data_IF_088809944385
#
_entry.id   IF_088809944385
#
_cell.length_a   1.000
_cell.length_b   1.000
_cell.length_c   1.000
_cell.angle_alpha   90.00
_cell.angle_beta   90.00
_cell.angle_gamma   90.00
#
_symmetry.space_group_name_H-M   'P 1'
#
loop_
_entity.id
_entity.type
_entity.pdbx_description
1 polymer ?
#
# COMPACT_ATOMS: atom_id res chain seq x y z
N UNK A 1 -11.73 33.25 -21.30
CA UNK A 1 -10.58 32.21 -21.06
C UNK A 1 -11.20 31.26 -20.20
N UNK A 2 -10.76 29.90 -20.75
CA UNK A 2 -11.07 28.63 -19.87
C UNK A 2 -9.95 28.59 -18.94
N UNK A 3 -10.29 28.52 -17.41
CA UNK A 3 -9.49 27.57 -16.38
C UNK A 3 -9.82 26.46 -16.87
N UNK A 4 -8.34 26.17 -17.33
CA UNK A 4 -8.53 24.42 -16.93
C UNK A 4 -8.20 23.70 -15.72
N UNK A 5 -9.05 23.23 -15.13
CA UNK A 5 -9.01 23.06 -13.69
C UNK A 5 -7.86 21.70 -13.90
N UNK A 6 -7.08 21.45 -12.75
CA UNK A 6 -6.11 20.45 -12.16
C UNK A 6 -6.89 19.82 -11.41
N UNK A 7 -6.99 18.35 -11.45
CA UNK A 7 -8.35 17.48 -10.78
C UNK A 7 -7.68 16.87 -8.86
N UNK A 8 -8.03 16.51 -7.96
CA UNK A 8 -7.08 15.63 -7.22
C UNK A 8 -7.68 14.10 -6.08
N UNK A 9 -6.45 13.07 -6.38
CA UNK A 9 -6.55 11.47 -6.50
C UNK A 9 -6.21 10.82 -5.01
N UNK A 10 -6.24 9.90 -4.37
CA UNK A 10 -6.19 9.08 -3.22
C UNK A 10 -5.26 7.62 -3.42
N UNK A 11 -4.44 7.16 -2.92
CA UNK A 11 -3.47 5.56 -3.19
C UNK A 11 -3.29 4.37 -1.88
N UNK A 12 -3.55 3.54 -2.34
CA UNK A 12 -3.14 1.79 -1.41
C UNK A 12 -3.03 1.00 -2.31
N UNK A 13 -1.99 -0.07 -1.60
CA UNK A 13 -1.80 -1.43 -2.32
C UNK A 13 -2.14 -2.79 -1.34
N UNK A 14 -2.63 -3.82 -1.71
CA UNK A 14 -2.56 -5.48 -1.11
C UNK A 14 -1.27 -6.23 -1.13
N UNK A 15 -1.67 -6.82 -0.40
CA UNK A 15 -0.50 -8.39 -0.42
C UNK A 15 -1.21 -10.05 0.01
N UNK A 16 -1.34 -10.52 -1.25
CA UNK A 16 -1.87 -12.02 -0.93
C UNK A 16 -0.26 -12.67 -1.87
N UNK A 17 0.22 -13.29 -1.63
CA UNK A 17 1.48 -14.72 -2.26
C UNK A 17 0.49 -15.62 -2.02
N UNK A 18 -0.74 -16.04 -3.03
CA UNK A 18 -0.83 -17.32 -2.99
C UNK A 18 -0.07 -18.10 -3.94
N UNK A 19 0.41 -18.99 -3.80
CA UNK A 19 0.38 -20.27 -4.88
C UNK A 19 -0.65 -21.08 -5.37
N UNK A 20 -0.49 -20.94 -6.98
CA UNK A 20 -1.61 -21.69 -7.03
C UNK A 20 -1.22 -23.02 -7.24
N UNK A 21 -1.74 -24.16 -6.03
CA UNK A 21 -1.17 -25.18 -6.99
C UNK A 21 -1.48 -25.97 -7.63
N UNK A 22 -0.76 -25.55 -8.81
CA UNK A 22 -0.88 -26.76 -10.26
C UNK A 22 0.05 -27.72 -9.36
N UNK A 23 -1.19 -29.40 -9.38
CA UNK A 23 -0.51 -30.38 -9.14
C UNK A 23 -0.21 -30.65 -10.79
N UNK A 24 0.99 -30.95 -10.48
CA UNK A 24 1.97 -31.48 -11.98
C UNK A 24 3.35 -32.09 -12.13
N UNK A 25 3.80 -32.98 -12.33
CA UNK A 25 4.46 -33.75 -11.66
C UNK A 25 5.85 -33.26 -11.54
N UNK A 26 6.74 -33.77 -10.44
CA UNK A 26 8.02 -34.01 -10.40
C UNK A 26 8.38 -34.95 -9.83
N UNK A 27 8.00 -36.05 -10.40
CA UNK A 27 8.32 -37.43 -10.52
C UNK A 27 9.62 -38.06 -11.14
N UNK A 28 11.11 -37.08 -11.49
CA UNK A 28 12.22 -37.55 -11.86
C UNK A 28 13.25 -37.23 -11.93
N UNK A 29 13.66 -37.07 -10.49
CA UNK A 29 15.86 -36.57 -10.98
C UNK A 29 16.14 -36.55 -9.30
N UNK A 30 17.37 -37.09 -9.51
CA UNK A 30 17.97 -37.16 -7.70
C UNK A 30 17.60 -38.20 -7.09
N UNK A 31 18.31 -39.25 -6.90
CA UNK A 31 18.12 -39.96 -5.64
C UNK A 31 18.71 -39.84 -4.22
N UNK A 32 18.78 -39.01 -3.14
CA UNK A 32 19.69 -38.80 -2.24
C UNK A 32 18.77 -38.61 -0.95
N UNK A 33 18.66 -39.67 0.52
CA UNK A 33 17.52 -39.61 0.90
C UNK A 33 18.49 -39.10 2.16
N UNK A 34 17.89 -37.05 1.41
CA UNK A 34 17.94 -35.98 2.24
C UNK A 34 15.97 -35.48 2.39
N UNK A 35 15.10 -35.33 3.46
CA UNK A 35 14.28 -34.91 3.28
C UNK A 35 14.08 -33.28 2.42
N UNK A 36 13.78 -32.95 1.73
CA UNK A 36 13.76 -31.67 1.17
C UNK A 36 12.83 -31.14 1.79
N UNK A 37 13.47 -29.97 2.99
CA UNK A 37 12.53 -29.20 3.43
C UNK A 37 11.95 -28.66 2.38
N UNK A 38 10.45 -27.94 3.04
CA UNK A 38 9.45 -27.50 2.52
C UNK A 38 9.46 -26.07 2.59
N UNK A 39 8.88 -25.95 1.49
CA UNK A 39 9.24 -23.76 1.37
C UNK A 39 9.00 -22.87 2.74
N UNK A 40 8.19 -23.82 4.05
CA UNK A 40 7.52 -23.35 5.10
C UNK A 40 8.80 -23.21 6.04
N UNK A 41 9.06 -24.73 6.33
CA UNK A 41 10.36 -24.65 7.14
C UNK A 41 11.63 -24.21 6.45
N UNK A 42 11.70 -23.96 5.65
CA UNK A 42 12.95 -23.13 4.75
C UNK A 42 12.55 -21.76 5.40
N UNK A 43 11.55 -20.88 5.32
CA UNK A 43 11.58 -19.77 5.69
C UNK A 43 11.27 -19.30 7.68
N UNK A 44 10.52 -20.29 8.14
CA UNK A 44 10.89 -20.41 9.63
C UNK A 44 12.32 -20.41 10.07
N UNK A 45 13.43 -21.12 9.38
CA UNK A 45 14.54 -21.54 9.58
C UNK A 45 15.32 -20.20 9.09
N UNK A 46 15.01 -19.02 8.31
CA UNK A 46 15.27 -18.10 7.81
C UNK A 46 15.54 -17.31 8.92
N UNK A 47 13.77 -17.01 9.16
CA UNK A 47 13.17 -16.34 10.41
C UNK A 47 14.17 -16.04 11.31
N UNK A 48 14.42 -17.86 11.99
CA UNK A 48 14.96 -18.09 13.39
C UNK A 48 16.58 -17.87 12.74
N UNK A 49 17.20 -18.07 12.09
CA UNK A 49 18.65 -17.68 11.65
C UNK A 49 18.98 -15.98 12.01
N UNK A 50 17.92 -15.36 11.59
CA UNK A 50 18.16 -14.08 11.20
C UNK A 50 17.85 -13.32 12.49
N UNK A 51 16.88 -13.31 13.73
CA UNK A 51 16.34 -12.42 14.45
C UNK A 51 15.99 -13.78 15.59
N UNK A 52 16.42 -12.92 16.81
CA UNK A 52 16.07 -13.99 18.33
C UNK A 52 15.00 -14.45 18.22
N UNK A 53 14.50 -15.77 18.90
CA UNK A 53 13.44 -16.71 18.64
C UNK A 53 12.45 -15.93 19.31
N UNK A 54 13.05 -14.95 20.62
CA UNK A 54 11.73 -14.38 21.37
C UNK A 54 10.87 -13.18 20.44
N UNK A 55 11.87 -12.29 20.01
CA UNK A 55 11.55 -11.11 18.90
C UNK A 55 10.65 -11.69 18.12
N UNK A 56 10.64 -12.91 17.08
CA UNK A 56 9.78 -13.12 16.36
C UNK A 56 8.46 -13.64 16.76
N UNK A 57 8.49 -14.58 18.06
CA UNK A 57 7.26 -15.52 18.33
C UNK A 57 5.63 -15.65 17.92
N UNK A 58 5.15 -14.40 18.04
CA UNK A 58 4.22 -13.76 16.96
C UNK A 58 4.36 -13.71 15.79
N UNK A 59 5.54 -13.35 15.34
CA UNK A 59 5.66 -13.61 13.56
C UNK A 59 5.74 -14.85 13.40
N UNK A 60 6.68 -15.81 13.93
CA UNK A 60 6.03 -17.16 13.54
C UNK A 60 5.01 -18.21 13.82
N UNK A 61 4.02 -17.70 14.10
CA UNK A 61 2.66 -18.09 14.59
C UNK A 61 1.71 -17.86 13.45
N UNK A 62 1.61 -16.27 13.59
CA UNK A 62 1.35 -15.92 12.28
C UNK A 62 1.97 -16.29 10.84
N UNK A 63 3.07 -16.94 10.67
CA UNK A 63 3.36 -17.89 9.64
C UNK A 63 2.81 -19.31 9.61
N UNK A 64 2.96 -19.72 10.48
CA UNK A 64 1.87 -20.88 10.54
C UNK A 64 0.64 -21.25 10.60
N UNK A 65 -0.13 -20.16 11.12
CA UNK A 65 -1.71 -19.67 10.55
C UNK A 65 -1.82 -19.64 9.07
N UNK A 66 -1.26 -19.26 8.15
CA UNK A 66 -0.99 -19.39 7.04
C UNK A 66 -0.54 -20.45 6.26
N UNK A 67 -0.02 -21.00 7.21
CA UNK A 67 -0.16 -22.34 6.19
C UNK A 67 -1.33 -23.54 6.69
N UNK A 68 -1.62 -23.39 7.89
CA UNK A 68 -2.68 -23.73 7.60
C UNK A 68 -4.62 -23.07 7.31
N UNK A 69 -3.97 -22.12 6.72
CA UNK A 69 -4.80 -21.27 5.77
C UNK A 69 -6.31 -21.20 6.93
N UNK A 70 -5.68 -20.66 7.69
CA UNK A 70 -6.17 -19.53 9.10
C UNK A 70 -7.08 -18.14 8.17
N UNK A 71 -8.15 -18.13 8.70
CA UNK A 71 -9.24 -16.57 8.79
C UNK A 71 -9.10 -15.78 9.97
N UNK A 72 -8.24 -14.61 10.10
CA UNK A 72 -9.01 -13.44 11.26
C UNK A 72 -10.44 -12.94 10.92
N UNK A 73 -11.53 -12.99 11.41
CA UNK A 73 -12.49 -13.02 11.41
C UNK A 73 -12.81 -11.80 12.21
N UNK A 74 -12.58 -10.57 13.14
CA UNK A 74 -13.29 -9.79 14.15
C UNK A 74 -13.38 -8.48 13.33
N UNK A 75 -14.51 -7.75 14.42
CA UNK A 75 -15.26 -6.45 13.98
C UNK A 75 -15.03 -6.38 12.27
N UNK A 76 -15.65 -7.07 11.51
CA UNK A 76 -16.07 -7.05 9.86
C UNK A 76 -14.53 -6.93 9.12
N UNK A 77 -13.12 -7.08 10.18
CA UNK A 77 -11.89 -7.81 9.23
C UNK A 77 -11.83 -8.61 9.11
N UNK A 78 -11.25 -9.01 8.05
CA UNK A 78 -11.42 -10.51 7.40
C UNK A 78 -9.45 -10.32 6.86
N UNK A 79 -8.77 -10.95 7.37
CA UNK A 79 -7.14 -11.05 7.41
C UNK A 79 -6.75 -12.47 6.93
N UNK A 80 -6.17 -13.06 6.29
CA UNK A 80 -5.09 -14.69 5.36
C UNK A 80 -4.06 -14.15 6.06
N UNK A 81 -3.50 -13.54 6.62
CA UNK A 81 -2.24 -12.91 6.81
C UNK A 81 -1.56 -12.29 7.71
N UNK A 82 -2.03 -12.62 9.15
CA UNK A 82 -2.41 -11.88 10.06
C UNK A 82 -1.28 -12.07 11.84
N UNK A 83 -1.17 -11.16 12.52
CA UNK A 83 -0.43 -11.33 13.58
C UNK A 83 -1.09 -10.98 14.95
N UNK A 84 -1.74 -11.88 15.56
CA UNK A 84 -2.56 -11.62 16.74
C UNK A 84 -2.21 -10.53 17.50
N UNK A 85 -3.07 -9.99 19.03
CA UNK A 85 -2.37 -9.09 19.26
C UNK A 85 -1.84 -7.66 18.78
N UNK A 86 -1.95 -7.14 17.16
CA UNK A 86 -1.56 -6.23 16.88
C UNK A 86 -2.90 -5.15 17.42
N UNK A 87 -2.62 -4.18 17.84
CA UNK A 87 -3.98 -2.48 18.29
C UNK A 87 -4.58 -2.23 16.69
N UNK A 88 -5.57 -2.48 16.49
CA UNK A 88 -6.29 -2.33 15.37
C UNK A 88 -7.23 -1.22 15.63
N UNK A 89 -6.83 0.23 15.06
CA UNK A 89 -7.69 1.54 14.87
C UNK A 89 -8.57 1.34 13.48
N UNK A 90 -9.73 2.12 12.89
CA UNK A 90 -10.00 2.71 12.29
C UNK A 90 -9.00 3.47 11.44
N UNK A 91 -8.44 4.55 12.40
CA UNK A 91 -7.10 5.47 11.62
C UNK A 91 -6.57 5.47 12.91
N UNK A 92 -5.24 5.92 12.79
CA UNK A 92 -4.47 6.24 13.38
C UNK A 92 -3.75 7.57 13.91
N UNK A 93 -3.40 8.17 15.04
CA UNK A 93 -3.23 9.97 14.91
C UNK A 93 -1.73 9.47 14.02
N UNK A 94 -1.14 10.59 13.55
CA UNK A 94 0.11 10.93 12.60
C UNK A 94 1.19 11.38 13.62
N UNK A 95 0.61 12.29 15.35
CA UNK A 95 1.74 11.71 16.67
C UNK A 95 2.26 10.79 16.49
N UNK A 96 1.81 9.34 16.33
CA UNK A 96 2.32 8.08 16.52
C UNK A 96 3.28 7.50 15.83
N UNK A 97 4.07 8.09 14.71
CA UNK A 97 4.54 8.06 13.66
C UNK A 97 5.53 9.11 13.17
N UNK A 98 6.40 9.49 13.87
CA UNK A 98 7.58 10.85 13.73
C UNK A 98 7.89 11.08 12.37
N UNK A 99 8.39 9.92 11.51
CA UNK A 99 8.69 9.72 10.03
C UNK A 99 7.30 10.99 9.49
N UNK A 100 6.61 11.32 9.56
CA UNK A 100 5.07 12.29 8.86
C UNK A 100 5.35 13.41 9.04
N UNK A 101 5.89 13.90 10.11
CA UNK A 101 6.47 15.32 9.96
C UNK A 101 7.52 15.35 8.81
N UNK A 102 8.33 14.50 8.23
CA UNK A 102 8.70 14.90 6.93
C UNK A 102 8.01 15.17 5.63
N UNK A 103 7.42 14.15 5.69
CA UNK A 103 5.94 14.04 4.72
C UNK A 103 5.46 15.11 4.53
N UNK A 104 4.62 16.00 5.32
CA UNK A 104 4.04 16.87 5.77
C UNK A 104 5.07 18.30 5.74
N UNK A 105 6.36 18.26 6.04
CA UNK A 105 7.10 19.03 5.47
C UNK A 105 7.43 19.22 4.59
N UNK A 106 7.52 18.38 3.53
CA UNK A 106 8.13 17.74 2.13
C UNK A 106 6.71 18.06 1.06
N UNK A 107 5.64 18.09 1.24
CA UNK A 107 4.59 17.67 0.78
C UNK A 107 4.78 18.33 -0.65
N UNK A 108 5.22 19.74 -0.93
CA UNK A 108 4.88 20.72 -1.66
C UNK A 108 6.43 20.07 -2.98
N UNK A 109 7.83 19.56 -2.39
CA UNK A 109 8.44 19.14 -3.02
C UNK A 109 8.43 17.88 -3.86
N UNK A 110 7.48 17.33 -3.18
CA UNK A 110 7.11 15.93 -3.61
C UNK A 110 5.67 15.87 -5.07
N UNK A 111 4.62 16.59 -4.36
CA UNK A 111 3.80 17.35 -5.50
C UNK A 111 4.54 17.99 -7.03
N UNK A 112 5.45 19.51 -6.51
CA UNK A 112 5.89 19.43 -7.59
C UNK A 112 7.03 18.89 -8.80
N UNK A 113 7.53 17.64 -8.01
CA UNK A 113 8.27 16.77 -8.76
C UNK A 113 7.00 16.01 -9.46
N UNK A 114 5.80 15.52 -8.66
CA UNK A 114 4.97 14.93 -9.66
C UNK A 114 4.67 16.16 -11.17
N UNK A 115 4.33 16.95 -10.67
CA UNK A 115 4.27 18.12 -11.99
C UNK A 115 4.91 18.04 -12.82
N UNK A 116 6.42 18.42 -12.17
CA UNK A 116 7.31 18.38 -13.14
C UNK A 116 6.71 16.90 -14.43
N UNK A 117 7.39 15.93 -14.27
CA UNK A 117 6.77 14.86 -14.97
C UNK A 117 5.29 14.73 -15.83
N UNK A 118 4.29 14.53 -14.87
CA UNK A 118 3.09 14.99 -15.78
C UNK A 118 3.09 16.21 -16.73
N UNK A 119 3.88 17.36 -16.54
CA UNK A 119 4.45 17.87 -17.40
C UNK A 119 4.86 17.70 -18.65
N UNK A 120 5.93 16.73 -18.70
CA UNK A 120 6.42 15.91 -19.52
C UNK A 120 6.04 14.59 -19.93
N UNK A 121 4.72 14.20 -19.94
CA UNK A 121 4.17 12.90 -19.47
C UNK A 121 4.65 12.10 -20.48
N UNK A 122 4.94 12.35 -22.15
CA UNK A 122 5.82 11.52 -22.89
C UNK A 122 6.87 11.19 -22.90
N UNK A 123 7.95 11.78 -22.32
CA UNK A 123 9.19 11.55 -21.62
C UNK A 123 9.27 10.83 -20.10
N UNK A 124 8.04 10.80 -19.46
CA UNK A 124 7.95 10.34 -18.34
C UNK A 124 7.39 8.61 -18.69
N UNK A 125 6.54 8.55 -19.60
CA UNK A 125 6.04 7.51 -20.42
C UNK A 125 7.09 6.43 -21.19
N UNK A 126 8.15 7.18 -21.31
CA UNK A 126 9.94 6.57 -22.08
C UNK A 126 10.47 6.45 -21.09
N UNK A 127 10.63 7.16 -20.13
CA UNK A 127 12.18 7.03 -19.12
C UNK A 127 11.89 5.97 -18.08
N UNK A 128 10.60 6.15 -17.30
CA UNK A 128 9.58 5.68 -16.22
C UNK A 128 8.99 3.98 -17.01
N UNK A 129 9.41 3.00 -15.69
CA UNK A 129 8.98 1.97 -15.39
C UNK A 129 7.66 2.27 -15.20
N UNK A 130 6.66 1.37 -15.70
CA UNK A 130 5.20 1.02 -15.41
C UNK A 130 4.47 2.23 -14.71
N UNK A 131 4.95 3.11 -16.00
CA UNK A 131 4.07 4.74 -15.20
C UNK A 131 2.47 4.32 -15.29
N UNK A 132 1.92 4.80 -14.32
CA UNK A 132 0.49 4.46 -14.14
C UNK A 132 -0.20 3.24 -14.78
N UNK A 133 -0.02 2.10 -14.57
CA UNK A 133 0.11 1.17 -14.84
C UNK A 133 -1.46 0.94 -14.16
N UNK A 134 -2.25 -0.24 -14.52
CA UNK A 134 -3.52 -0.58 -14.03
C UNK A 134 -3.09 -1.65 -12.85
N UNK A 135 -4.14 -1.88 -12.31
CA UNK A 135 -3.37 -2.86 -11.08
C UNK A 135 -3.61 -4.38 -11.76
N UNK A 136 -2.41 -4.86 -11.14
CA UNK A 136 -1.62 -6.52 -11.85
C UNK A 136 -2.59 -7.47 -11.82
N UNK A 137 -3.70 -7.49 -10.93
CA UNK A 137 -4.21 -8.75 -10.94
C UNK A 137 -5.35 -8.56 -10.73
N UNK A 138 -6.43 -9.64 -11.45
CA UNK A 138 -7.69 -9.86 -11.27
C UNK A 138 -8.74 -9.69 -10.19
N UNK A 139 -8.02 -10.12 -8.74
CA UNK A 139 -8.97 -9.85 -7.51
C UNK A 139 -9.23 -8.45 -7.21
N UNK A 140 -7.58 -7.48 -8.05
CA UNK A 140 -8.03 -6.11 -7.67
C UNK A 140 -8.83 -4.92 -8.66
N UNK A 141 -9.97 -5.97 -8.97
CA UNK A 141 -11.26 -5.37 -9.79
C UNK A 141 -11.85 -4.75 -8.90
N UNK A 142 -11.67 -4.68 -7.23
CA UNK A 142 -12.31 -4.05 -6.75
C UNK A 142 -12.34 -2.27 -6.88
N UNK A 143 -10.57 -2.13 -7.09
CA UNK A 143 -10.21 -0.57 -7.48
C UNK A 143 -11.38 -0.51 -8.85
N UNK A 144 -11.65 -0.89 -9.89
CA UNK A 144 -12.53 -0.45 -10.69
C UNK A 144 -11.50 -0.19 -12.09
N UNK A 145 -11.84 0.13 -12.90
CA UNK A 145 -11.27 0.63 -14.47
C UNK A 145 -10.47 1.62 -14.60
N UNK A 146 -10.57 2.71 -13.76
CA UNK A 146 -10.08 3.89 -13.45
C UNK A 146 -8.62 4.60 -12.55
N UNK A 147 -8.17 3.04 -11.51
CA UNK A 147 -7.17 3.24 -10.64
C UNK A 147 -6.35 2.60 -11.59
N UNK A 148 -4.76 3.94 -11.09
CA UNK A 148 -3.62 3.22 -11.87
C UNK A 148 -2.54 4.15 -10.79
N UNK A 149 -1.38 3.62 -11.06
CA UNK A 149 -0.33 3.94 -9.98
C UNK A 149 1.12 3.20 -10.67
N UNK A 150 2.11 4.44 -9.81
CA UNK A 150 3.78 5.10 -11.06
C UNK A 150 4.26 4.57 -9.09
N UNK A 151 5.04 3.50 -9.39
CA UNK A 151 5.57 2.82 -8.12
C UNK A 151 7.10 3.31 -8.48
N UNK A 152 7.59 3.89 -7.06
CA UNK A 152 8.96 4.04 -6.59
C UNK A 152 9.42 2.65 -5.82
N UNK A 153 8.30 1.89 -5.01
CA UNK A 153 8.88 0.96 -4.26
C UNK A 153 7.79 -0.30 -4.24
N UNK A 154 8.05 -1.49 -4.69
CA UNK A 154 6.84 -3.11 -4.73
C UNK A 154 7.52 -3.90 -3.70
N UNK A 155 7.80 -3.83 -2.81
CA UNK A 155 9.04 -4.86 -2.00
C UNK A 155 10.67 -4.47 -2.38
N UNK A 156 10.59 -3.77 -3.39
CA UNK A 156 12.00 -3.98 -4.19
C UNK A 156 12.23 -2.19 -4.28
N UNK A 157 13.36 -1.35 -4.90
CA UNK A 157 12.62 0.20 -5.21
C UNK A 157 12.59 -0.28 -6.53
N UNK A 158 12.38 0.52 -7.22
CA UNK A 158 12.04 0.77 -8.87
C UNK A 158 13.17 1.83 -9.30
N UNK A 159 14.44 1.50 -9.91
CA UNK A 159 15.39 2.58 -9.81
C UNK A 159 14.86 3.40 -10.74
N UNK A 160 14.22 3.17 -11.80
CA UNK A 160 14.27 3.97 -13.16
C UNK A 160 13.42 5.30 -12.56
N UNK A 161 12.13 5.08 -12.15
CA UNK A 161 11.15 5.89 -11.16
C UNK A 161 11.91 6.39 -10.31
N UNK A 162 12.61 6.02 -9.11
CA UNK A 162 13.46 6.51 -8.20
C UNK A 162 14.81 7.51 -8.72
N UNK A 163 14.93 7.46 -9.66
CA UNK A 163 15.92 8.80 -10.82
C UNK A 163 15.34 9.24 -11.51
N UNK A 164 14.13 9.57 -11.54
CA UNK A 164 13.07 10.07 -11.77
C UNK A 164 12.43 11.64 -11.20
N UNK A 165 11.95 10.30 -10.04
CA UNK A 165 11.55 11.06 -8.30
C UNK A 165 12.54 11.03 -7.45
N UNK A 166 13.18 11.60 -8.49
CA UNK A 166 14.69 11.83 -7.33
C UNK A 166 14.33 12.40 -5.53
N UNK A 167 13.56 13.51 -5.86
CA UNK A 167 13.53 14.56 -4.28
C UNK A 167 12.41 13.64 -3.73
N UNK A 168 11.70 13.14 -4.21
CA UNK A 168 10.42 12.52 -3.10
C UNK A 168 11.17 11.17 -2.57
N UNK A 169 12.18 10.32 -3.46
CA UNK A 169 12.74 9.25 -3.47
C UNK A 169 13.48 9.60 -2.00
N UNK A 170 14.30 10.55 -2.09
CA UNK A 170 15.15 11.24 -0.89
C UNK A 170 14.73 11.38 0.17
N UNK A 171 13.88 12.25 0.18
CA UNK A 171 12.21 12.29 1.24
C UNK A 171 12.02 10.64 1.84
N UNK A 172 11.35 10.01 0.96
CA UNK A 172 10.83 8.56 1.63
C UNK A 172 11.88 7.84 2.26
N UNK A 173 13.46 8.02 2.00
CA UNK A 173 14.26 7.25 2.43
C UNK A 173 15.04 7.84 3.38
N UNK A 174 15.17 9.67 3.45
CA UNK A 174 15.23 10.47 4.45
C UNK A 174 14.56 10.63 5.78
N UNK A 175 12.77 10.12 5.76
CA UNK A 175 11.78 10.00 7.08
C UNK A 175 12.54 9.16 7.84
N UNK A 176 13.53 7.98 7.41
CA UNK A 176 13.22 6.70 7.90
C UNK A 176 12.34 5.91 8.60
N UNK A 177 10.78 6.31 7.64
CA UNK A 177 9.71 5.46 7.64
C UNK A 177 9.89 4.11 6.87
N UNK A 178 9.48 2.77 7.94
CA UNK A 178 9.97 1.32 7.04
C UNK A 178 9.26 1.13 5.84
N UNK A 179 9.54 1.58 5.14
CA UNK A 179 8.06 1.00 3.66
C UNK A 179 8.77 0.15 3.40
N UNK A 180 7.84 -0.69 3.09
CA UNK A 180 7.90 -2.05 2.13
C UNK A 180 7.46 -1.76 0.67
N UNK A 181 6.12 -0.51 0.58
CA UNK A 181 6.08 -0.02 -0.65
C UNK A 181 5.57 1.34 -0.68
N UNK A 182 5.89 1.73 -1.84
CA UNK A 182 5.71 3.44 -1.99
C UNK A 182 5.22 3.95 -3.50
N UNK A 183 4.40 4.62 -3.44
CA UNK A 183 4.13 5.10 -5.03
C UNK A 183 2.98 6.57 -5.29
N UNK A 184 2.98 6.70 -5.99
CA UNK A 184 2.03 8.01 -6.47
C UNK A 184 0.63 6.85 -6.67
N UNK A 185 -0.34 6.97 -6.92
CA UNK A 185 -1.71 6.34 -7.46
C UNK A 185 -2.93 7.54 -7.57
N UNK A 186 -4.00 7.08 -8.64
CA UNK A 186 -4.82 7.66 -9.69
C UNK A 186 -5.98 7.34 -9.35
N UNK A 187 -6.73 8.37 -9.67
CA UNK A 187 -8.38 7.80 -9.97
C UNK A 187 -9.03 8.73 -10.61
N UNK A 188 -9.96 8.74 -11.70
CA UNK A 188 -11.39 9.37 -12.31
C UNK A 188 -12.10 10.33 -11.48
N UNK A 189 -12.16 11.20 -11.81
CA UNK A 189 -13.64 11.76 -11.39
C UNK A 189 -14.56 10.89 -11.34
N UNK A 190 -15.62 10.99 -10.60
CA UNK A 190 -16.94 10.48 -10.23
C UNK A 190 -16.48 8.55 -10.09
N UNK A 191 -15.52 8.43 -10.43
CA UNK A 191 -15.17 6.76 -9.71
C UNK A 191 -14.88 6.80 -8.59
N UNK A 192 -15.31 5.14 -8.22
CA UNK A 192 -14.96 4.61 -6.35
C UNK A 192 -14.55 3.32 -6.19
N UNK A 193 -13.34 3.09 -5.27
CA UNK A 193 -12.66 2.10 -4.97
C UNK A 193 -14.12 1.34 -4.24
N UNK A 194 -14.25 -0.23 -4.83
CA UNK A 194 -15.18 -0.56 -3.93
C UNK A 194 -14.58 -1.29 -2.70
N UNK A 195 -15.76 -1.75 -1.58
CA UNK A 195 -15.27 -2.40 -0.15
C UNK A 195 -14.49 -3.51 -0.28
N UNK A 196 -13.59 -3.29 0.71
CA UNK A 196 -12.07 -4.33 0.09
C UNK A 196 -11.23 -4.30 1.78
N UNK A 197 -10.12 -5.27 2.29
CA UNK A 197 -9.47 -5.32 2.94
C UNK A 197 -8.13 -5.67 2.38
N UNK A 198 -7.10 -5.40 2.63
CA UNK A 198 -5.47 -5.57 2.22
C UNK A 198 -5.13 -7.15 2.46
N UNK A 199 -6.05 -7.79 3.32
CA UNK A 199 -6.21 -9.36 4.00
C UNK A 199 -4.54 -9.25 5.39
N UNK A 200 -4.38 -8.51 5.88
CA UNK A 200 -3.29 -8.37 6.39
C UNK A 200 -3.45 -7.38 7.87
N UNK A 201 -2.54 -7.49 8.29
CA UNK A 201 -3.22 -6.76 10.22
C UNK A 201 -1.63 -6.09 10.59
N UNK A 202 -0.56 -6.48 10.07
CA UNK A 202 0.45 -5.67 10.06
C UNK A 202 1.37 -4.36 9.66
N UNK A 203 0.99 -4.30 8.20
CA UNK A 203 1.08 -3.07 7.50
C UNK A 203 0.15 -1.89 7.63
N UNK A 204 0.57 -0.14 7.92
CA UNK A 204 -0.22 0.41 7.58
C UNK A 204 -0.21 1.04 6.88
N UNK A 205 -1.52 1.95 5.97
CA UNK A 205 -1.26 2.72 4.48
C UNK A 205 -0.89 4.12 5.36
N UNK A 206 0.05 4.97 5.17
CA UNK A 206 -0.42 6.65 5.06
C UNK A 206 -0.84 6.60 4.29
N UNK A 207 -1.56 8.15 4.22
CA UNK A 207 -2.26 8.83 2.86
C UNK A 207 -1.70 10.28 2.90
N UNK A 208 -0.64 10.98 1.86
CA UNK A 208 -0.12 12.43 2.02
C UNK A 208 -1.18 12.74 0.49
N UNK A 209 -2.42 13.61 0.57
CA UNK A 209 -2.55 13.84 -0.59
C UNK A 209 -1.80 15.44 -0.91
N UNK A 210 -1.42 15.51 -2.82
CA UNK A 210 -0.93 16.39 -2.77
C UNK A 210 -1.80 17.62 -3.68
N UNK A 211 -2.97 17.43 -3.88
CA UNK A 211 -3.71 17.78 -4.27
C UNK A 211 -5.67 18.00 -4.35
N UNK A 212 -5.81 17.41 -3.24
CA UNK A 212 -7.31 16.54 -2.82
C UNK A 212 -8.21 17.90 -2.61
N UNK A 213 -9.31 17.44 -3.73
CA UNK A 213 -10.41 17.87 -3.22
C UNK A 213 -11.62 18.40 -2.00
N UNK A 214 -12.26 18.95 -2.10
CA UNK A 214 -13.22 19.66 -0.61
C UNK A 214 -13.99 18.42 -0.33
N UNK A 215 -14.63 17.14 -1.36
CA UNK A 215 -15.43 16.32 -1.29
C UNK A 215 -14.95 15.19 -1.81
N UNK A 216 -13.14 14.87 -1.41
CA UNK A 216 -12.61 13.52 -1.78
C UNK A 216 -12.84 13.10 0.39
N UNK A 217 -13.46 11.97 0.43
CA UNK A 217 -13.16 11.10 1.36
C UNK A 217 -12.72 9.46 1.32
N UNK A 218 -12.23 8.68 2.51
CA UNK A 218 -12.11 7.41 2.54
C UNK A 218 -12.91 7.52 3.82
N UNK A 219 -13.75 5.99 3.32
CA UNK A 219 -14.22 5.28 4.55
C UNK A 219 -13.73 3.98 4.64
N UNK A 220 -13.25 4.00 6.14
CA UNK A 220 -12.59 2.66 6.71
C UNK A 220 -14.04 2.03 8.14
N UNK A 221 -14.75 1.12 7.60
CA UNK A 221 -15.69 0.66 8.34
C UNK A 221 -16.93 1.51 8.81
N UNK A 222 -16.97 2.46 8.44
CA UNK A 222 -17.94 3.89 8.13
C UNK A 222 -17.70 4.74 8.82
N UNK A 223 -16.49 4.99 9.69
CA UNK A 223 -15.76 6.16 9.89
C UNK A 223 -15.52 6.79 8.67
N UNK A 224 -15.17 8.13 8.38
CA UNK A 224 -14.63 8.89 6.65
C UNK A 224 -14.15 9.66 7.81
N UNK A 225 -13.10 10.02 6.84
CA UNK A 225 -12.07 11.06 7.00
C UNK A 225 -11.76 11.94 5.50
N UNK A 226 -12.31 13.47 5.32
CA UNK A 226 -11.73 13.82 4.24
C UNK A 226 -10.31 14.66 3.89
N UNK A 227 -9.91 15.05 2.75
CA UNK A 227 -8.72 15.53 2.62
C UNK A 227 -8.39 16.72 2.29
N UNK A 228 -8.31 17.64 3.55
CA UNK A 228 -8.86 18.95 3.36
C UNK A 228 -7.95 19.91 2.92
N UNK A 229 -7.71 20.22 1.57
CA UNK A 229 -7.46 20.89 0.61
C UNK A 229 -5.66 20.89 0.68
N UNK A 230 -5.29 21.78 0.24
CA UNK A 230 -4.07 22.02 -0.06
C UNK A 230 -2.87 22.83 1.41
N UNK A 231 -2.98 22.16 2.61
CA UNK A 231 -2.59 21.59 3.40
C UNK A 231 -2.87 20.52 4.10
N UNK A 232 -2.45 19.53 4.24
CA UNK A 232 -2.60 18.44 4.57
C UNK A 232 -2.09 17.44 5.80
N UNK A 233 -2.33 17.35 6.72
CA UNK A 233 -2.45 16.18 7.99
C UNK A 233 -2.42 14.75 7.05
N UNK A 234 -1.27 14.12 7.18
CA UNK A 234 -1.47 12.30 6.79
C UNK A 234 -3.10 11.67 7.31
N UNK A 235 -3.02 10.92 6.50
CA UNK A 235 -4.23 9.57 7.63
C UNK A 235 -3.80 8.48 7.53
N UNK A 236 -3.32 7.82 8.64
CA UNK A 236 -3.24 6.13 8.84
C UNK A 236 -4.54 5.17 9.01
N UNK A 237 -4.01 4.54 8.36
CA UNK A 237 -5.12 3.27 8.45
C UNK A 237 -4.71 2.09 8.47
N UNK A 238 -6.10 1.16 9.02
CA UNK A 238 -5.65 -0.57 8.99
C UNK A 238 -6.64 -1.25 7.64
N UNK A 239 -5.88 -1.37 7.05
CA UNK A 239 -7.38 -1.65 5.51
C UNK A 239 -7.67 -3.16 5.90
N UNK A 240 -8.88 -3.07 6.68
CA UNK A 240 -9.27 -4.22 7.00
C UNK A 240 -11.24 -4.55 6.78
N UNK A 241 -11.93 -3.12 6.54
CA UNK A 241 -12.71 -3.01 5.72
C UNK A 241 -12.71 -2.10 5.48
N UNK A 242 -13.15 -1.41 4.39
CA UNK A 242 -14.05 -0.37 3.75
C UNK A 242 -15.31 -0.68 3.71
N UNK A 243 -16.65 0.33 3.64
CA UNK A 243 -17.91 0.24 2.88
C UNK A 243 -17.94 0.97 2.09
N UNK A 244 -18.89 1.07 1.21
CA UNK A 244 -19.58 2.20 -0.10
C UNK A 244 -19.04 3.76 0.13
N UNK A 245 -18.55 4.19 -0.94
CA UNK A 245 -18.81 5.33 -1.30
C UNK A 245 -19.91 5.24 -2.54
N UNK A 246 -20.92 5.66 -2.50
CA UNK A 246 -21.21 5.94 -3.29
C UNK A 246 -22.72 7.72 -3.24
N UNK A 247 -22.55 8.36 -3.92
CA UNK A 247 -23.00 9.36 -3.83
C UNK A 247 -24.70 10.00 -3.76
N UNK A 248 -24.63 10.90 -2.92
CA UNK A 248 -25.75 11.74 -3.41
C UNK A 248 -25.50 12.93 -3.77
N UNK A 249 -26.27 13.70 -5.11
CA UNK A 249 -26.03 14.82 -5.85
C UNK A 249 -23.67 14.89 -6.35
N UNK A 250 -23.66 16.54 -6.86
CA UNK A 250 -23.14 16.36 -8.18
C UNK A 250 -21.70 17.14 -7.79
N UNK A 251 -20.82 17.60 -9.06
CA UNK A 251 -19.50 18.34 -9.27
C UNK A 251 -18.40 17.88 -8.31
N UNK A 252 -17.43 17.46 -9.75
CA UNK A 252 -16.21 17.76 -9.58
C UNK A 252 -14.85 17.08 -8.70
N UNK A 253 -13.79 17.16 -8.96
CA UNK A 253 -12.92 16.76 -10.37
C UNK A 253 -11.04 15.56 -8.90
N UNK A 254 -10.66 14.53 -9.30
CA UNK A 254 -9.83 13.85 -8.81
C UNK A 254 -8.27 13.37 -9.55
N UNK A 255 -7.27 13.89 -9.38
CA UNK A 255 -5.48 13.82 -9.46
C UNK A 255 -4.46 14.37 -8.00
N UNK A 256 -4.06 14.02 -7.32
CA UNK A 256 -3.42 12.54 -6.78
C UNK A 256 -2.75 13.13 -5.49
N UNK A 257 -2.19 11.83 -5.02
CA UNK A 257 -1.45 11.61 -3.57
C UNK A 257 0.01 11.17 -3.43
N UNK A 258 0.47 10.98 -2.54
CA UNK A 258 1.75 9.48 -1.85
C UNK A 258 1.00 8.45 -1.19
N UNK A 259 1.34 7.34 -1.78
CA UNK A 259 0.50 6.39 -0.41
C UNK A 259 2.20 5.69 -0.20
N UNK A 260 2.51 4.87 1.44
CA UNK A 260 3.81 4.80 1.99
C UNK A 260 3.06 3.77 2.69
N UNK A 261 3.40 2.58 2.55
CA UNK A 261 2.83 1.04 3.64
C UNK A 261 4.04 0.77 4.14
N UNK A 262 4.08 1.27 5.25
CA UNK A 262 4.95 0.36 6.95
C UNK A 262 4.44 -0.51 7.54
N UNK A 263 5.30 -1.31 7.38
CA UNK A 263 5.23 -1.84 8.82
C UNK A 263 5.42 -1.53 10.62
N UNK A 264 4.84 -1.71 11.25
CA UNK A 264 4.76 -1.02 12.88
C UNK A 264 5.72 -1.43 13.68
N UNK A 265 6.02 -0.20 14.51
CA UNK A 265 7.21 -0.36 15.32
C UNK A 265 6.70 -1.82 16.49
N UNK A 266 5.46 -1.52 16.70
CA UNK A 266 5.07 -3.14 18.13
C UNK A 266 4.88 -4.13 17.54
N UNK A 267 6.06 -4.49 16.92
CA UNK A 267 6.24 -5.94 16.30
C UNK A 267 7.36 -6.32 17.25
N UNK A 268 8.18 -5.93 18.09
CA UNK A 268 8.67 -6.64 19.20
C UNK A 268 8.07 -7.05 20.28
#
# INVERSE_FOLDING_TARGET
>A
MSRRERPAFVALVHNVATPRHRQGDFKKLYGSNRLLMSFAERVERSLRKKFPADAIQRVLEAWRQIQRGELLQEDQREAHSYIRGIRSAKFFDCAEFPWVASFEKNWETIRDELWHWESRRQELEQRGSRVWAKAARAEAVAYGPDWRTLVLQDRRWDEDNCKLFSKTNQVIRGSGVPSVEAFFARQAPQSGIKPHSDGCNFILTAHLALSAPPNALVDCRGRRTSFLGERQSAHFRHELHSRNVQREHGFLPIRAPVAILAPRSDIN
#
